data_IF_274702551910
#
_entry.id   IF_274702551910
#
_cell.length_a   1.000
_cell.length_b   1.000
_cell.length_c   1.000
_cell.angle_alpha   90.00
_cell.angle_beta   90.00
_cell.angle_gamma   90.00
#
_symmetry.space_group_name_H-M   'P 1'
#
loop_
_entity.id
_entity.type
_entity.pdbx_description
1 polymer ?
#
# COMPACT_ATOMS: atom_id res chain seq x y z
N UNK A 1 -40.62 35.65 13.84
CA UNK A 1 -40.00 34.94 14.27
C UNK A 1 -39.65 33.29 14.27
N UNK A 2 -41.00 32.98 13.80
CA UNK A 2 -40.96 31.37 13.35
C UNK A 2 -40.31 31.06 12.27
N UNK A 3 -39.98 31.69 10.94
CA UNK A 3 -39.65 32.10 9.82
C UNK A 3 -38.00 31.85 9.73
N UNK A 4 -37.36 33.03 10.70
CA UNK A 4 -36.31 32.48 10.95
C UNK A 4 -35.68 31.44 11.81
N UNK A 5 -36.20 31.01 12.78
CA UNK A 5 -35.76 29.81 13.36
C UNK A 5 -35.52 28.79 12.34
N UNK A 6 -36.37 28.26 11.23
CA UNK A 6 -36.47 26.90 10.53
C UNK A 6 -35.05 27.60 9.50
N UNK A 7 -35.00 28.77 9.30
CA UNK A 7 -33.15 28.58 8.34
C UNK A 7 -32.22 28.48 9.63
N UNK A 8 -32.17 28.71 10.29
CA UNK A 8 -30.91 28.53 11.19
C UNK A 8 -30.97 26.66 11.65
N UNK A 9 -32.12 26.42 11.75
CA UNK A 9 -32.27 24.61 11.71
C UNK A 9 -31.48 23.80 11.08
N UNK A 10 -32.08 24.67 9.71
CA UNK A 10 -31.49 23.81 8.04
C UNK A 10 -30.00 24.38 8.08
N UNK A 11 -29.19 25.23 8.51
CA UNK A 11 -28.17 25.41 8.14
C UNK A 11 -26.91 25.21 9.33
N UNK A 12 -27.83 24.22 10.60
CA UNK A 12 -26.96 23.63 11.33
C UNK A 12 -26.61 22.02 10.94
N UNK A 13 -27.89 21.77 9.97
CA UNK A 13 -27.84 20.17 9.66
C UNK A 13 -26.90 19.78 8.55
N UNK A 14 -26.82 20.76 8.14
CA UNK A 14 -25.21 21.37 6.68
C UNK A 14 -23.78 20.65 6.99
N UNK A 15 -23.43 21.09 8.60
CA UNK A 15 -22.29 20.74 8.81
C UNK A 15 -21.83 19.27 9.34
N UNK A 16 -22.37 18.72 9.55
CA UNK A 16 -21.97 17.01 9.86
C UNK A 16 -21.69 16.15 9.05
N UNK A 17 -20.84 16.41 7.81
CA UNK A 17 -20.21 15.52 6.79
C UNK A 17 -19.39 14.86 7.78
N UNK A 18 -19.32 13.54 7.75
CA UNK A 18 -18.32 12.56 8.67
C UNK A 18 -16.93 12.71 7.96
N UNK A 19 -15.93 12.90 8.11
CA UNK A 19 -14.87 12.71 7.87
C UNK A 19 -14.26 11.52 7.45
N UNK A 20 -14.55 11.08 6.13
CA UNK A 20 -13.88 10.23 5.51
C UNK A 20 -12.51 9.19 6.06
N UNK A 21 -13.03 8.18 6.40
CA UNK A 21 -12.09 7.42 7.11
C UNK A 21 -10.41 7.16 6.50
N UNK A 22 -9.10 7.55 6.83
CA UNK A 22 -8.19 7.19 6.43
C UNK A 22 -8.08 5.73 6.36
N UNK A 23 -8.22 5.63 4.59
CA UNK A 23 -7.85 3.72 4.50
C UNK A 23 -6.91 3.83 3.54
N UNK A 24 -6.38 2.55 3.18
CA UNK A 24 -5.70 2.10 1.82
C UNK A 24 -6.69 1.83 0.82
N UNK A 25 -6.90 2.31 -0.61
CA UNK A 25 -7.98 2.44 -1.28
C UNK A 25 -7.52 1.38 -2.63
N UNK A 26 -6.40 1.09 -3.14
CA UNK A 26 -5.95 0.35 -4.12
C UNK A 26 -4.37 -0.21 -3.76
N UNK A 27 -4.46 -1.68 -4.39
CA UNK A 27 -2.84 -2.36 -4.52
C UNK A 27 -2.65 -3.48 -3.24
N UNK A 28 -1.56 -3.81 -2.63
CA UNK A 28 -0.33 -3.32 -3.26
C UNK A 28 -0.15 -4.01 -4.59
N UNK A 29 0.52 -2.85 -5.56
CA UNK A 29 1.20 -3.95 -6.53
C UNK A 29 2.40 -4.12 -6.51
N UNK A 30 3.43 -5.02 -7.62
CA UNK A 30 4.65 -5.23 -7.44
C UNK A 30 4.82 -4.10 -9.03
N UNK A 31 6.05 -3.69 -8.94
CA UNK A 31 6.54 -2.99 -10.53
C UNK A 31 8.07 -2.91 -10.55
N UNK A 32 8.72 -3.11 -10.81
CA UNK A 32 10.22 -3.45 -11.42
C UNK A 32 10.98 -4.45 -10.37
N UNK A 33 10.56 -5.46 -10.62
CA UNK A 33 11.16 -6.42 -9.95
C UNK A 33 12.33 -7.11 -10.78
N UNK A 34 13.26 -7.33 -9.69
CA UNK A 34 15.06 -7.55 -10.10
C UNK A 34 15.15 -8.83 -9.24
N UNK A 35 16.31 -9.24 -9.39
CA UNK A 35 17.08 -10.39 -8.95
C UNK A 35 16.86 -10.06 -7.44
N UNK A 36 17.65 -8.80 -7.07
CA UNK A 36 17.56 -8.04 -5.66
C UNK A 36 16.84 -7.11 -5.08
N UNK A 37 15.46 -6.68 -6.10
CA UNK A 37 14.74 -5.63 -5.60
C UNK A 37 13.45 -5.41 -6.10
N UNK A 38 12.42 -5.14 -5.86
CA UNK A 38 11.15 -4.98 -5.60
C UNK A 38 10.77 -3.35 -5.64
N UNK A 39 9.93 -2.92 -6.51
CA UNK A 39 9.02 -1.77 -6.45
C UNK A 39 7.70 -1.77 -5.45
N UNK A 40 7.08 -1.22 -4.88
CA UNK A 40 5.32 -1.62 -4.10
C UNK A 40 4.86 -0.67 -3.98
N UNK A 41 3.95 -0.63 -4.57
CA UNK A 41 2.94 0.27 -5.08
C UNK A 41 1.45 0.26 -4.02
N UNK A 42 0.92 1.07 -3.50
CA UNK A 42 -0.54 1.54 -3.33
C UNK A 42 -0.86 2.42 -3.09
N UNK A 43 -2.10 2.94 -2.87
CA UNK A 43 -3.19 4.00 -2.63
C UNK A 43 -3.72 4.26 -1.45
N UNK A 44 -3.56 5.59 -0.99
CA UNK A 44 -4.29 5.67 0.01
C UNK A 44 -5.44 7.00 -0.31
N UNK A 45 -6.56 7.54 0.48
CA UNK A 45 -7.70 8.07 0.53
C UNK A 45 -7.32 9.86 1.08
N UNK A 46 -6.07 9.87 1.71
CA UNK A 46 -5.38 10.39 2.07
C UNK A 46 -3.99 10.68 2.20
N UNK A 47 -3.14 12.08 1.99
CA UNK A 47 -1.45 11.95 2.39
C UNK A 47 -1.04 11.48 3.73
N UNK A 48 -0.20 10.48 3.30
CA UNK A 48 0.29 9.68 4.37
C UNK A 48 2.11 9.76 4.29
N UNK A 49 2.63 9.38 5.55
CA UNK A 49 3.62 8.63 5.81
C UNK A 49 3.41 6.61 5.50
N UNK A 50 4.19 6.32 4.50
CA UNK A 50 4.13 5.28 4.10
C UNK A 50 5.28 4.20 3.96
N UNK A 51 5.38 2.71 4.39
CA UNK A 51 6.18 1.89 4.76
C UNK A 51 5.84 0.81 4.40
N UNK A 52 6.81 -0.41 3.93
CA UNK A 52 6.49 -1.51 3.89
C UNK A 52 7.56 -2.38 4.75
N UNK A 53 7.44 -3.31 5.46
CA UNK A 53 7.74 -3.87 5.92
C UNK A 53 7.68 -5.53 5.61
N UNK A 54 9.28 -6.23 5.21
CA UNK A 54 9.39 -7.58 4.44
C UNK A 54 10.33 -8.04 5.33
N UNK A 55 10.52 -9.37 4.87
CA UNK A 55 11.70 -10.82 5.48
C UNK A 55 11.45 -11.92 4.63
N UNK A 56 12.26 -12.83 4.40
CA UNK A 56 12.38 -13.82 3.82
C UNK A 56 11.11 -14.88 4.54
N UNK A 57 10.29 -15.29 3.74
CA UNK A 57 9.18 -16.34 3.71
C UNK A 57 10.14 -17.51 4.48
N UNK A 58 10.16 -17.59 5.81
CA UNK A 58 10.79 -18.94 6.33
C UNK A 58 9.65 -19.89 7.05
N UNK A 59 8.36 -19.41 6.90
CA UNK A 59 7.47 -20.16 7.52
C UNK A 59 7.18 -20.02 8.91
N UNK A 60 7.75 -19.15 9.35
CA UNK A 60 7.60 -18.39 10.75
C UNK A 60 6.62 -17.23 10.74
N UNK A 61 5.45 -17.17 11.75
CA UNK A 61 4.50 -15.94 11.89
C UNK A 61 5.25 -14.20 11.39
N UNK A 62 4.31 -13.92 10.56
CA UNK A 62 5.41 -12.70 10.24
C UNK A 62 5.24 -11.43 11.88
N UNK A 63 4.78 -11.94 12.58
CA UNK A 63 4.88 -11.44 13.78
C UNK A 63 6.00 -11.74 14.62
N UNK A 64 6.27 -12.84 14.76
CA UNK A 64 7.74 -13.35 15.27
C UNK A 64 8.79 -12.33 15.45
N UNK A 65 9.15 -11.51 15.07
CA UNK A 65 9.98 -10.55 14.77
C UNK A 65 9.81 -9.07 14.69
N UNK A 66 10.77 -8.10 14.43
CA UNK A 66 10.15 -7.00 14.40
C UNK A 66 11.35 -6.33 12.86
N UNK A 67 10.88 -6.12 11.77
CA UNK A 67 11.08 -5.61 10.41
C UNK A 67 11.49 -4.82 10.60
N UNK A 68 12.15 -4.57 9.44
CA UNK A 68 13.02 -3.32 8.85
C UNK A 68 11.95 -2.37 8.18
N UNK A 69 11.55 -1.18 8.45
CA UNK A 69 11.12 -0.72 7.68
C UNK A 69 11.70 0.57 6.49
N UNK A 70 10.90 0.01 5.15
CA UNK A 70 11.04 0.61 3.77
C UNK A 70 10.52 1.71 3.62
N UNK A 71 11.12 2.96 3.34
CA UNK A 71 10.52 3.82 3.13
C UNK A 71 10.83 4.37 1.64
N UNK A 72 9.21 5.27 1.00
CA UNK A 72 10.01 5.69 -0.04
C UNK A 72 10.89 7.12 -0.02
N UNK A 73 11.98 7.46 -0.16
CA UNK A 73 12.83 8.79 0.07
C UNK A 73 13.15 9.23 -1.43
N UNK A 74 13.05 10.81 -1.03
CA UNK A 74 13.53 11.33 -2.14
C UNK A 74 14.78 12.49 -1.76
N UNK A 75 15.93 12.08 -2.13
CA UNK A 75 17.31 12.96 -1.87
C UNK A 75 17.39 12.69 0.54
N UNK A 76 17.37 11.58 0.24
CA UNK A 76 17.14 11.21 1.60
C UNK A 76 15.97 11.75 2.58
N UNK A 77 15.24 12.00 2.45
CA UNK A 77 14.52 12.66 2.90
C UNK A 77 13.19 11.35 2.94
N UNK A 78 12.31 11.00 3.94
CA UNK A 78 10.37 10.42 3.74
C UNK A 78 9.84 11.04 3.60
N UNK A 79 8.90 10.93 2.30
CA UNK A 79 7.88 10.98 1.18
C UNK A 79 6.53 10.92 2.25
N UNK A 80 5.98 11.77 2.49
CA UNK A 80 5.10 11.88 3.43
C UNK A 80 3.18 12.87 3.37
N UNK A 81 3.35 13.53 2.02
CA UNK A 81 2.41 14.25 1.35
C UNK A 81 1.52 13.70 -0.04
N UNK A 82 1.66 12.37 0.11
CA UNK A 82 1.76 11.63 -1.48
C UNK A 82 0.22 10.81 -0.82
N UNK A 83 -0.93 10.72 -2.03
CA UNK A 83 -1.56 9.51 -1.79
C UNK A 83 -1.47 8.24 -2.61
N UNK A 84 -0.32 8.23 -3.75
CA UNK A 84 0.31 7.35 -4.61
C UNK A 84 1.65 6.80 -3.32
N UNK A 85 1.82 5.80 -3.45
CA UNK A 85 3.09 5.32 -2.67
C UNK A 85 3.70 4.43 -3.31
N UNK A 86 5.59 4.91 -3.21
CA UNK A 86 5.89 3.64 -3.82
C UNK A 86 7.52 3.60 -3.37
N UNK A 87 7.61 2.47 -3.00
CA UNK A 87 8.61 1.97 -2.23
C UNK A 87 9.48 0.98 -2.17
N UNK A 88 10.83 1.38 -2.65
CA UNK A 88 11.52 0.25 -3.23
C UNK A 88 12.14 -0.67 -2.40
N UNK A 89 12.30 -1.63 -2.67
CA UNK A 89 12.82 -2.92 -1.70
C UNK A 89 14.52 -3.01 -1.90
N UNK A 90 15.63 -2.81 -1.49
CA UNK A 90 16.86 -3.68 -2.34
C UNK A 90 17.38 -4.35 -1.57
N UNK A 91 18.59 -4.78 -1.79
CA UNK A 91 19.29 -5.78 -1.47
C UNK A 91 18.89 -7.28 -0.73
N UNK A 92 17.79 -7.38 -1.40
CA UNK A 92 17.11 -8.68 -1.67
C UNK A 92 17.73 -10.14 -1.83
N UNK A 93 18.00 -10.63 -1.99
CA UNK A 93 18.89 -12.46 -1.91
C UNK A 93 18.07 -12.50 -3.52
N UNK A 94 18.60 -13.10 -4.45
CA UNK A 94 17.93 -13.71 -5.32
C UNK A 94 17.68 -15.01 -5.33
N UNK A 95 16.69 -15.15 -5.88
CA UNK A 95 15.56 -16.06 -6.02
C UNK A 95 14.83 -16.85 -4.73
N UNK A 96 14.63 -15.73 -3.84
CA UNK A 96 14.28 -15.73 -2.85
C UNK A 96 12.81 -15.23 -2.53
N UNK A 97 12.08 -16.59 -1.55
CA UNK A 97 10.40 -16.00 -1.17
C UNK A 97 10.73 -15.41 -0.36
N UNK A 98 10.13 -13.80 0.06
CA UNK A 98 9.57 -12.98 0.64
C UNK A 98 8.31 -12.83 1.03
N UNK A 99 7.89 -12.25 2.12
CA UNK A 99 6.36 -11.78 2.56
C UNK A 99 6.68 -10.94 3.19
N UNK A 100 5.37 -9.60 3.35
CA UNK A 100 5.48 -8.57 3.60
C UNK A 100 4.14 -7.97 3.97
N UNK A 101 4.02 -6.98 4.25
CA UNK A 101 3.11 -6.13 4.65
C UNK A 101 3.09 -4.14 4.39
N UNK A 102 2.34 -3.74 3.96
CA UNK A 102 2.17 -1.96 3.83
C UNK A 102 1.47 -1.41 4.98
N UNK A 103 1.97 -0.36 5.04
CA UNK A 103 1.50 0.51 6.22
C UNK A 103 1.30 2.30 5.71
N UNK A 104 0.37 3.05 6.71
CA UNK A 104 0.50 4.20 5.97
C UNK A 104 0.09 4.87 7.05
N UNK A 105 0.93 5.79 7.32
CA UNK A 105 0.11 6.53 8.68
C UNK A 105 -0.42 8.01 7.96
N UNK A 106 -1.66 8.45 8.55
CA UNK A 106 -2.13 9.35 7.90
C UNK A 106 -1.38 10.94 8.42
N UNK A 107 -1.54 11.86 7.24
CA UNK A 107 -1.11 13.02 7.37
C UNK A 107 -2.09 13.89 7.96
N UNK A 108 -2.41 14.46 8.96
CA UNK A 108 -3.28 15.43 9.63
C UNK A 108 -2.96 17.06 8.96
N UNK A 109 -1.72 17.15 9.39
CA UNK A 109 -1.15 18.60 9.51
C UNK A 109 -0.31 18.69 9.06
N UNK A 110 0.45 19.24 8.11
CA UNK A 110 2.03 19.73 7.66
C UNK A 110 2.36 21.31 8.44
N UNK A 111 2.37 20.95 9.31
CA UNK A 111 3.66 22.26 9.75
C UNK A 111 4.55 23.27 9.38
N UNK A 112 5.13 24.04 9.79
CA UNK A 112 6.23 24.86 9.58
C UNK A 112 7.71 23.39 9.58
N UNK A 113 8.45 23.39 8.33
CA UNK A 113 9.36 22.75 8.34
C UNK A 113 9.11 21.52 8.28
N UNK A 114 9.73 20.44 9.08
CA UNK A 114 9.97 19.28 9.15
C UNK A 114 8.61 18.58 10.63
N UNK A 115 8.19 19.47 10.81
CA UNK A 115 7.30 19.20 11.91
C UNK A 115 5.52 18.71 10.91
N UNK A 116 5.29 17.90 11.32
CA UNK A 116 4.33 17.14 10.86
C UNK A 116 3.15 16.35 11.64
N UNK A 117 1.84 16.95 11.72
CA UNK A 117 1.24 15.75 12.74
C UNK A 117 0.39 14.78 12.16
N UNK A 118 0.53 13.79 12.98
CA UNK A 118 0.26 12.62 12.09
C UNK A 118 -0.94 12.05 12.50
N UNK A 119 -1.65 11.44 12.29
CA UNK A 119 -3.15 10.50 12.66
C UNK A 119 -2.55 8.78 12.90
N UNK A 120 -3.56 8.49 12.47
CA UNK A 120 -3.92 7.37 12.72
C UNK A 120 -2.76 6.12 11.84
N UNK A 121 -3.05 5.02 12.24
CA UNK A 121 -1.80 4.04 10.80
C UNK A 121 -2.85 3.10 10.62
N UNK A 122 -3.35 2.65 9.33
CA UNK A 122 -3.48 1.29 8.62
C UNK A 122 -2.36 0.52 8.00
N UNK A 123 -2.92 -0.45 8.12
CA UNK A 123 -1.97 -1.78 7.68
C UNK A 123 -2.96 -2.43 6.66
N UNK A 124 -2.20 -3.61 5.12
CA UNK A 124 -2.72 -4.44 4.78
C UNK A 124 -3.02 -5.43 5.72
N UNK A 125 -4.09 -6.43 4.93
CA UNK A 125 -3.28 -8.28 5.49
C UNK A 125 -2.90 -7.99 7.20
N UNK A 126 -3.53 -7.35 8.23
CA UNK A 126 -3.27 -7.44 9.16
C UNK A 126 -4.53 -8.44 9.61
N UNK A 127 -4.15 -8.79 11.59
CA UNK A 127 -4.46 -10.25 12.38
C UNK A 127 -4.25 -10.95 11.61
N UNK A 128 -5.94 -11.80 11.10
CA UNK A 128 -5.92 -13.20 10.82
C UNK A 128 -5.61 -13.46 9.49
N UNK A 129 -5.11 -12.70 8.84
CA UNK A 129 -4.76 -12.25 7.10
C UNK A 129 -3.21 -12.78 7.21
N UNK A 130 -2.96 -13.97 6.19
CA UNK A 130 -1.76 -13.72 5.60
C UNK A 130 -1.00 -13.17 5.00
N UNK A 131 0.32 -12.37 5.95
CA UNK A 131 0.70 -11.25 4.44
C UNK A 131 1.24 -11.35 2.96
N UNK A 132 1.33 -10.69 2.03
CA UNK A 132 1.56 -10.84 0.79
C UNK A 132 2.53 -11.46 0.49
N UNK A 133 3.03 -11.80 -0.43
CA UNK A 133 4.21 -12.44 -0.93
C UNK A 133 4.30 -12.11 -2.16
N UNK A 134 6.19 -12.77 -2.52
CA UNK A 134 6.22 -12.52 -3.63
C UNK A 134 8.01 -13.54 -3.71
N UNK A 135 8.69 -13.74 -4.97
CA UNK A 135 9.71 -13.74 -4.86
C UNK A 135 10.52 -13.36 -6.09
N UNK A 136 11.98 -13.20 -5.60
CA UNK A 136 13.19 -12.48 -6.52
C UNK A 136 13.29 -13.03 -7.60
N UNK A 137 13.79 -12.49 -8.72
CA UNK A 137 14.33 -13.18 -9.62
C UNK A 137 15.58 -14.28 -9.71
N UNK A 138 15.99 -15.35 -9.78
CA UNK A 138 17.22 -16.12 -9.57
C UNK A 138 18.29 -14.85 -10.31
N UNK A 139 19.45 -15.69 -9.78
CA UNK A 139 20.79 -14.74 -10.19
C UNK A 139 20.88 -15.05 -11.63
N UNK A 140 20.84 -16.18 -11.76
CA UNK A 140 21.09 -17.12 -13.22
C UNK A 140 19.87 -17.20 -14.42
N UNK A 141 20.58 -17.07 -15.26
CA UNK A 141 18.79 -16.71 -16.44
C UNK A 141 18.43 -18.45 -16.35
N UNK A 142 17.48 -18.49 -16.33
CA UNK A 142 16.49 -19.36 -16.17
C UNK A 142 15.60 -18.54 -16.95
N UNK A 143 14.80 -20.00 -17.88
CA UNK A 143 13.45 -19.63 -18.78
C UNK A 143 13.11 -19.14 -17.53
N UNK A 144 11.93 -17.80 -18.44
CA UNK A 144 10.39 -16.56 -17.91
C UNK A 144 9.43 -16.64 -18.32
N UNK A 145 8.54 -16.92 -17.74
CA UNK A 145 7.17 -17.19 -18.04
C UNK A 145 6.45 -15.61 -17.89
N UNK A 146 5.89 -14.98 -18.66
CA UNK A 146 5.10 -13.78 -18.40
C UNK A 146 3.27 -13.88 -19.03
N UNK A 147 2.30 -13.32 -18.58
CA UNK A 147 1.68 -12.89 -19.36
C UNK A 147 0.82 -11.66 -19.86
N UNK A 148 0.80 -11.27 -21.04
CA UNK A 148 0.27 -9.63 -20.89
C UNK A 148 -1.18 -10.12 -20.86
N UNK A 149 -1.88 -9.31 -20.29
CA UNK A 149 -2.90 -9.12 -19.77
C UNK A 149 -3.74 -7.36 -20.49
N UNK A 150 -4.85 -7.22 -21.51
CA UNK A 150 -4.88 -5.93 -21.67
C UNK A 150 -6.23 -5.78 -22.27
N UNK A 151 -7.02 -4.55 -22.39
CA UNK A 151 -8.51 -4.82 -23.16
C UNK A 151 -9.44 -5.02 -22.45
N UNK A 152 -8.90 -5.00 -20.82
CA UNK A 152 -10.41 -5.79 -20.16
C UNK A 152 -11.58 -4.73 -20.01
N UNK A 153 -11.79 -3.72 -20.35
CA UNK A 153 -12.74 -2.65 -20.07
C UNK A 153 -13.57 -2.86 -19.23
N UNK A 154 -12.62 -2.95 -17.76
CA UNK A 154 -13.30 -3.23 -16.33
C UNK A 154 -13.91 -3.98 -15.82
N UNK A 155 -14.28 -5.23 -17.23
CA UNK A 155 -14.33 -6.84 -16.55
C UNK A 155 -13.36 -7.04 -15.67
N UNK A 156 -14.07 -6.58 -13.95
CA UNK A 156 -13.05 -7.51 -13.05
C UNK A 156 -13.05 -8.76 -13.17
N UNK A 157 -14.49 -9.42 -13.28
CA UNK A 157 -14.63 -10.84 -13.26
C UNK A 157 -13.93 -12.05 -14.18
N UNK A 158 -14.12 -11.15 -15.47
CA UNK A 158 -12.85 -11.74 -16.67
C UNK A 158 -11.10 -11.94 -16.02
N UNK A 159 -11.33 -10.95 -15.82
CA UNK A 159 -9.83 -10.74 -14.93
C UNK A 159 -9.15 -11.96 -14.30
N UNK A 160 -10.12 -11.60 -13.01
CA UNK A 160 -10.15 -12.82 -11.92
C UNK A 160 -10.46 -14.47 -12.55
N UNK A 161 -10.68 -14.26 -13.41
CA UNK A 161 -11.35 -16.11 -13.97
C UNK A 161 -10.01 -16.02 -15.10
N UNK A 162 -9.33 -14.92 -15.72
CA UNK A 162 -8.18 -15.22 -16.47
C UNK A 162 -7.07 -15.81 -15.48
N UNK A 163 -6.66 -15.37 -14.35
CA UNK A 163 -5.81 -15.46 -13.59
C UNK A 163 -5.92 -16.02 -12.62
N UNK A 164 -6.99 -17.52 -12.34
CA UNK A 164 -7.16 -18.59 -11.94
C UNK A 164 -6.47 -19.44 -12.95
N UNK A 165 -6.84 -19.58 -14.75
CA UNK A 165 -6.14 -20.25 -14.90
C UNK A 165 -4.50 -20.37 -15.18
N UNK A 166 -4.26 -19.33 -14.77
CA UNK A 166 -2.12 -19.13 -14.70
C UNK A 166 -1.91 -19.53 -13.26
N UNK A 167 -0.95 -20.36 -13.89
CA UNK A 167 0.01 -21.46 -13.40
C UNK A 167 1.17 -20.34 -12.82
N UNK A 168 1.13 -19.31 -11.87
CA UNK A 168 2.10 -18.78 -11.41
C UNK A 168 3.50 -19.21 -10.60
N UNK A 169 3.51 -20.39 -10.46
CA UNK A 169 4.56 -21.17 -9.80
C UNK A 169 4.48 -21.54 -8.23
#
# INVERSE_FOLDING_TARGET
MKKLLFTLLGLAAALTLPAQDFKITHGPWLCDMTEDGVTVLWTTNKPALSWVEATEDDGRSFYAAEHTRHYETVAGRKQAHKTLHAVRLNNLRPGTKYCYRIFSQEVLEWKHGDNVLYGRTVASNVYKRAPFRFRTFPATGTDCSFVILNDIHGRADDMTELCREIDFG
#
